data_IF_888677841823
#
_entry.id   IF_888677841823
#
_cell.length_a   1.000
_cell.length_b   1.000
_cell.length_c   1.000
_cell.angle_alpha   90.00
_cell.angle_beta   90.00
_cell.angle_gamma   90.00
#
_symmetry.space_group_name_H-M   'P 1'
#
loop_
_entity.id
_entity.type
_entity.pdbx_description
1 polymer ?
#
# COMPACT_ATOMS: atom_id res chain seq x y z
N UNK A 1 13.35 8.86 -6.33
CA UNK A 1 14.47 8.00 -5.88
C UNK A 1 14.77 7.04 -7.54
N UNK A 2 13.36 6.89 -7.94
CA UNK A 2 13.59 5.52 -9.03
C UNK A 2 13.83 7.00 -10.18
N UNK A 3 14.33 7.83 -10.13
CA UNK A 3 15.14 8.97 -11.55
C UNK A 3 13.86 9.28 -12.45
N UNK A 4 11.98 9.71 -11.67
CA UNK A 4 11.18 10.14 -11.99
C UNK A 4 10.75 11.34 -11.61
N UNK A 5 10.72 12.52 -11.62
CA UNK A 5 9.98 13.45 -10.92
C UNK A 5 8.82 13.48 -10.96
N UNK A 6 8.30 13.40 -9.93
CA UNK A 6 6.70 13.74 -9.95
C UNK A 6 6.21 15.79 -9.78
N UNK A 7 6.07 15.82 -10.70
CA UNK A 7 5.94 17.07 -11.02
C UNK A 7 4.00 17.27 -11.23
N UNK A 8 3.01 16.81 -10.63
CA UNK A 8 2.20 16.57 -10.71
C UNK A 8 2.13 16.88 -8.79
N UNK A 9 1.39 17.61 -8.42
CA UNK A 9 1.00 17.57 -6.39
C UNK A 9 -0.08 15.71 -6.53
N UNK A 10 -0.10 15.49 -5.33
CA UNK A 10 -1.03 14.26 -4.79
C UNK A 10 -2.53 14.96 -4.89
N UNK A 11 -3.55 14.40 -4.83
CA UNK A 11 -4.84 14.98 -5.02
C UNK A 11 -5.32 14.49 -3.39
N UNK A 12 -6.11 15.18 -3.06
CA UNK A 12 -6.39 15.14 -1.02
C UNK A 12 -7.74 15.50 -1.07
N UNK A 13 -8.49 14.68 -0.33
CA UNK A 13 -9.78 14.99 -0.44
C UNK A 13 -10.05 16.08 1.19
N UNK A 14 -11.09 16.91 1.47
CA UNK A 14 -10.77 17.65 2.27
C UNK A 14 -11.95 16.74 3.37
N UNK A 15 -11.11 17.67 4.79
CA UNK A 15 -11.57 16.96 6.23
C UNK A 15 -13.26 17.51 5.97
N UNK A 16 -14.00 17.62 5.14
CA UNK A 16 -15.37 17.76 5.18
C UNK A 16 -16.44 16.64 5.54
N UNK A 17 -17.59 16.30 5.49
CA UNK A 17 -18.37 15.67 5.78
C UNK A 17 -19.60 16.25 5.10
N UNK A 18 -19.82 15.56 3.71
CA UNK A 18 -19.33 14.25 2.92
C UNK A 18 -17.80 14.88 2.35
N UNK A 19 -16.49 13.91 2.19
CA UNK A 19 -15.42 14.33 1.97
C UNK A 19 -15.13 13.92 0.80
N UNK A 20 -16.10 12.96 0.10
CA UNK A 20 -15.60 12.86 -1.37
C UNK A 20 -16.91 13.47 -2.24
N UNK A 21 -16.58 14.46 -3.57
CA UNK A 21 -16.94 14.68 -4.29
C UNK A 21 -18.51 13.72 -4.96
N UNK A 22 -19.79 14.55 -4.96
CA UNK A 22 -20.29 14.08 -5.66
C UNK A 22 -20.70 12.90 -6.81
N UNK A 23 -19.73 13.67 -7.49
CA UNK A 23 -19.75 13.39 -9.14
C UNK A 23 -18.65 11.98 -8.93
N UNK A 24 -18.03 11.45 -8.16
CA UNK A 24 -17.35 10.73 -8.03
C UNK A 24 -17.68 9.68 -7.02
N UNK A 25 -19.17 9.86 -6.49
CA UNK A 25 -19.39 8.78 -5.79
C UNK A 25 -20.74 8.36 -6.27
N UNK A 26 -21.12 9.09 -6.90
CA UNK A 26 -22.78 8.86 -7.93
C UNK A 26 -21.88 7.93 -9.15
N UNK A 27 -21.01 8.32 -9.76
CA UNK A 27 -20.35 7.93 -10.96
C UNK A 27 -19.72 6.35 -10.52
N UNK A 28 -19.80 6.06 -9.52
CA UNK A 28 -18.95 4.65 -8.21
C UNK A 28 -20.65 3.92 -8.29
N UNK A 29 -21.00 4.52 -7.61
CA UNK A 29 -22.55 3.80 -7.50
C UNK A 29 -23.09 3.08 -8.47
N UNK A 30 -23.06 4.17 -10.02
CA UNK A 30 -23.55 3.90 -11.60
C UNK A 30 -23.09 2.83 -11.93
N UNK A 31 -21.48 2.79 -11.82
CA UNK A 31 -20.44 1.68 -12.96
C UNK A 31 -20.93 0.42 -12.21
N UNK A 32 -20.73 0.24 -10.80
CA UNK A 32 -20.60 -0.61 -9.97
C UNK A 32 -21.99 -1.76 -9.43
N UNK A 33 -23.05 -0.58 -10.00
CA UNK A 33 -24.37 -1.04 -9.64
C UNK A 33 -24.61 -1.52 -8.47
N UNK A 34 -24.57 0.04 -7.40
CA UNK A 34 -24.03 -0.09 -5.82
C UNK A 34 -25.67 0.09 -5.28
N UNK A 35 -26.25 -0.82 -4.05
CA UNK A 35 -27.00 0.12 -3.64
C UNK A 35 -26.70 1.63 -3.13
N UNK A 36 -25.91 1.94 -3.35
CA UNK A 36 -25.20 3.47 -2.60
C UNK A 36 -24.10 3.22 -1.67
N UNK A 37 -23.58 4.28 -0.83
CA UNK A 37 -22.34 3.88 0.06
C UNK A 37 -22.50 4.35 1.26
N UNK A 38 -21.17 4.10 2.50
CA UNK A 38 -21.25 4.49 3.45
C UNK A 38 -20.49 4.97 3.75
N UNK A 39 -20.29 5.87 4.69
CA UNK A 39 -19.37 6.79 5.24
C UNK A 39 -19.06 8.02 4.56
N UNK A 40 -18.04 7.85 3.30
CA UNK A 40 -17.78 9.06 2.91
C UNK A 40 -17.01 10.41 3.73
N UNK A 41 -16.21 9.90 4.67
CA UNK A 41 -15.45 10.88 5.33
C UNK A 41 -14.19 10.24 5.77
N UNK A 42 -13.51 11.19 6.72
CA UNK A 42 -11.90 11.18 7.11
C UNK A 42 -12.31 10.12 8.35
N UNK A 43 -11.74 8.95 8.50
CA UNK A 43 -11.42 8.05 9.21
C UNK A 43 -10.37 7.22 9.32
N UNK A 44 -10.23 6.54 10.80
CA UNK A 44 -9.38 4.95 10.98
C UNK A 44 -10.18 3.97 10.50
N UNK A 45 -9.48 3.16 9.85
CA UNK A 45 -10.11 1.89 9.10
C UNK A 45 -10.93 1.24 9.93
N UNK A 46 -10.24 0.37 11.30
CA UNK A 46 -10.85 0.19 12.46
C UNK A 46 -11.72 0.24 12.96
N UNK A 47 -11.96 1.80 13.14
CA UNK A 47 -13.20 2.37 13.64
C UNK A 47 -14.24 2.87 13.18
N UNK A 48 -14.29 2.94 11.48
CA UNK A 48 -14.90 3.20 10.92
C UNK A 48 -15.62 1.72 10.46
N UNK A 49 -15.36 0.58 10.05
CA UNK A 49 -15.65 -0.59 10.07
C UNK A 49 -16.65 -1.35 11.48
N UNK A 50 -16.01 -0.88 12.63
CA UNK A 50 -16.57 -1.23 13.68
C UNK A 50 -17.97 0.00 13.71
N UNK A 51 -17.62 0.92 13.48
CA UNK A 51 -19.31 2.08 13.06
C UNK A 51 -20.04 1.46 12.48
N UNK A 52 -20.04 0.84 11.07
CA UNK A 52 -20.61 0.72 10.18
C UNK A 52 -21.07 -0.52 9.63
N UNK A 53 -20.36 -1.55 10.22
CA UNK A 53 -20.14 -2.64 9.52
C UNK A 53 -21.29 -3.62 9.56
N UNK A 54 -22.63 -3.07 10.72
CA UNK A 54 -23.66 -4.13 10.90
C UNK A 54 -24.23 -3.53 9.48
N UNK A 55 -24.15 -1.64 9.47
CA UNK A 55 -25.24 -1.21 8.87
C UNK A 55 -24.68 -1.98 6.79
N UNK A 56 -23.77 -1.96 6.78
CA UNK A 56 -23.24 -2.74 5.63
C UNK A 56 -23.47 -3.46 4.90
N UNK A 57 -23.39 -4.55 6.24
CA UNK A 57 -24.04 -5.92 5.90
C UNK A 57 -25.43 -6.17 5.88
N UNK A 58 -26.13 -5.32 6.20
CA UNK A 58 -27.70 -5.51 6.38
C UNK A 58 -28.11 -4.97 4.62
N UNK A 59 -27.48 -3.50 4.53
CA UNK A 59 -27.90 -2.74 2.96
C UNK A 59 -27.09 -3.29 2.10
N UNK A 60 -26.10 -3.95 2.14
CA UNK A 60 -24.97 -4.03 0.89
C UNK A 60 -24.10 -3.30 0.43
N UNK A 61 -24.01 -1.69 0.98
CA UNK A 61 -23.25 -0.82 0.98
C UNK A 61 -21.95 -0.42 0.85
N UNK A 62 -21.16 -0.50 0.24
CA UNK A 62 -19.57 -1.03 0.92
C UNK A 62 -19.69 0.62 1.21
N UNK A 63 -18.15 0.65 2.28
CA UNK A 63 -18.15 1.55 3.09
C UNK A 63 -16.84 2.33 2.57
N UNK A 64 -16.80 3.80 2.13
CA UNK A 64 -16.18 4.54 1.48
C UNK A 64 -15.39 5.40 2.86
N UNK A 65 -14.31 5.63 2.59
CA UNK A 65 -13.02 6.74 3.38
C UNK A 65 -12.19 7.12 3.07
N UNK A 66 -11.89 8.00 3.92
CA UNK A 66 -10.09 8.59 3.08
C UNK A 66 -9.53 8.88 4.88
N UNK A 67 -7.91 8.93 4.37
CA UNK A 67 -7.42 9.10 5.79
C UNK A 67 -6.61 10.65 5.21
N UNK A 68 -5.13 10.81 6.28
CA UNK A 68 -4.85 11.83 5.71
C UNK A 68 -3.68 11.92 4.62
N UNK A 69 -3.89 10.92 4.42
CA UNK A 69 -3.29 10.56 2.87
C UNK A 69 -3.65 10.76 1.36
N UNK A 70 -3.44 10.81 0.41
CA UNK A 70 -3.51 10.52 -0.88
C UNK A 70 -4.28 9.03 -0.76
N UNK A 71 -5.52 9.23 -0.57
CA UNK A 71 -6.31 7.57 -0.90
C UNK A 71 -7.76 7.83 -0.91
N UNK A 72 -8.11 6.90 -1.46
CA UNK A 72 -9.66 6.54 -1.51
C UNK A 72 -10.03 4.81 -1.15
N UNK A 73 -10.44 4.95 -0.17
CA UNK A 73 -10.52 3.41 0.79
C UNK A 73 -11.95 2.69 0.66
N UNK A 74 -11.80 1.69 0.23
CA UNK A 74 -13.53 0.96 0.24
C UNK A 74 -13.31 -0.24 1.14
N UNK A 75 -14.07 -0.52 2.03
CA UNK A 75 -14.35 -1.53 3.64
C UNK A 75 -15.52 -2.52 2.82
N UNK A 76 -15.48 -3.26 2.79
CA UNK A 76 -16.52 -4.56 2.58
C UNK A 76 -16.07 -5.55 3.01
N UNK A 77 -17.32 -6.26 4.16
CA UNK A 77 -17.52 -7.74 4.10
C UNK A 77 -17.01 -8.93 3.68
N UNK A 78 -15.90 -9.83 3.84
CA UNK A 78 -15.74 -10.85 2.67
C UNK A 78 -16.80 -11.93 2.45
N UNK A 79 -17.85 -12.59 2.86
CA UNK A 79 -18.65 -13.32 2.81
C UNK A 79 -19.99 -12.32 2.99
N UNK A 80 -20.38 -11.53 3.04
CA UNK A 80 -21.94 -10.65 2.60
C UNK A 80 -21.76 -9.72 1.74
N UNK A 81 -20.38 -9.02 1.22
CA UNK A 81 -20.46 -8.66 -0.10
C UNK A 81 -19.41 -9.42 -1.16
N UNK A 82 -19.02 -10.03 -0.43
CA UNK A 82 -17.94 -10.75 -1.44
C UNK A 82 -16.73 -10.16 -1.65
N UNK A 83 -15.17 -11.02 -1.61
CA UNK A 83 -13.96 -10.36 -2.02
C UNK A 83 -13.64 -9.98 -3.42
N UNK A 84 -14.24 -10.81 -3.87
CA UNK A 84 -13.96 -10.20 -5.74
C UNK A 84 -14.72 -9.57 -6.11
N UNK A 85 -16.29 -9.09 -5.70
CA UNK A 85 -16.58 -7.86 -5.96
C UNK A 85 -16.26 -6.55 -5.37
N UNK A 86 -15.33 -6.91 -3.57
CA UNK A 86 -14.41 -5.57 -3.71
C UNK A 86 -13.38 -5.56 -4.21
N UNK A 87 -12.69 -6.09 -4.59
CA UNK A 87 -11.60 -6.27 -5.96
C UNK A 87 -11.93 -5.23 -6.81
N UNK A 88 -13.20 -5.70 -7.92
CA UNK A 88 -13.48 -5.32 -8.84
C UNK A 88 -13.98 -3.88 -8.30
N UNK A 89 -14.85 -3.79 -7.51
CA UNK A 89 -15.20 -2.14 -7.29
C UNK A 89 -13.91 -1.04 -7.04
N UNK A 90 -13.04 -2.13 -6.43
CA UNK A 90 -11.30 -0.91 -6.44
C UNK A 90 -11.01 -1.11 -7.63
N UNK A 91 -11.28 -1.53 -8.53
CA UNK A 91 -10.19 -1.54 -9.82
C UNK A 91 -11.81 -0.09 -10.54
N UNK A 92 -12.97 -0.35 -10.84
CA UNK A 92 -13.63 0.60 -11.02
C UNK A 92 -13.33 2.28 -10.42
N UNK A 93 -13.31 2.32 -8.60
CA UNK A 93 -12.50 2.99 -8.02
C UNK A 93 -11.46 3.57 -8.64
N UNK A 94 -10.27 2.82 -9.24
CA UNK A 94 -9.15 3.56 -9.76
C UNK A 94 -9.06 4.44 -10.68
N UNK A 95 -10.07 3.72 -11.64
CA UNK A 95 -9.88 4.54 -13.16
C UNK A 95 -10.86 5.97 -12.83
N UNK A 96 -11.92 6.20 -11.86
CA UNK A 96 -12.35 7.20 -11.43
C UNK A 96 -11.88 8.42 -10.61
N UNK A 97 -11.19 7.74 -10.00
CA UNK A 97 -9.71 8.40 -8.90
C UNK A 97 -9.10 9.01 -9.45
N UNK A 98 -8.68 8.88 -10.72
CA UNK A 98 -7.11 9.34 -11.51
C UNK A 98 -7.59 10.95 -12.09
N UNK A 99 -8.65 11.23 -12.23
CA UNK A 99 -9.48 12.56 -12.45
C UNK A 99 -8.87 13.51 -11.34
N UNK A 100 -8.99 12.94 -9.97
CA UNK A 100 -8.31 13.82 -9.22
C UNK A 100 -7.01 13.54 -8.12
N UNK A 101 -6.21 12.85 -9.08
CA UNK A 101 -4.50 12.61 -9.21
C UNK A 101 -4.33 11.63 -7.55
N UNK A 102 -5.38 11.32 -7.11
CA UNK A 102 -5.29 10.00 -6.03
C UNK A 102 -4.44 9.66 -5.91
N UNK A 103 -3.32 9.06 -5.35
CA UNK A 103 -1.84 8.46 -5.04
C UNK A 103 -2.55 6.53 -4.90
N UNK A 104 -3.19 6.14 -4.15
CA UNK A 104 -4.01 5.19 -4.35
C UNK A 104 -5.51 4.89 -4.11
N UNK A 105 -6.00 3.89 -4.32
CA UNK A 105 -7.10 2.89 -4.09
C UNK A 105 -6.69 1.57 -3.29
N UNK A 106 -7.54 1.46 -2.18
CA UNK A 106 -7.14 0.88 -0.84
C UNK A 106 -8.80 -0.30 -1.25
N UNK A 107 -8.52 -1.55 -1.52
CA UNK A 107 -9.04 -2.76 -0.69
C UNK A 107 -8.97 -2.99 1.10
N UNK A 108 -10.14 -2.33 1.52
CA UNK A 108 -10.16 -2.57 2.75
C UNK A 108 -11.25 -4.13 3.25
N UNK A 109 -10.64 -5.23 2.85
CA UNK A 109 -11.60 -6.44 3.43
C UNK A 109 -12.19 -6.54 4.93
N UNK A 110 -12.98 -6.81 5.50
CA UNK A 110 -12.84 -7.65 6.81
C UNK A 110 -13.97 -8.60 7.07
N UNK A 111 -14.08 -9.06 8.28
CA UNK A 111 -14.68 -10.33 8.52
C UNK A 111 -14.81 -10.44 9.67
N UNK A 112 -16.20 -11.62 10.43
CA UNK A 112 -16.70 -11.56 11.70
C UNK A 112 -17.97 -10.81 11.94
N UNK A 113 -18.42 -11.65 13.12
CA UNK A 113 -19.72 -11.21 13.41
C UNK A 113 -20.08 -9.64 13.84
N UNK A 114 -21.11 -9.05 13.87
CA UNK A 114 -21.89 -7.98 14.51
C UNK A 114 -20.83 -7.65 16.07
N UNK A 115 -20.44 -6.09 16.07
CA UNK A 115 -19.41 -6.16 16.80
C UNK A 115 -17.97 -6.92 17.26
N UNK A 116 -17.66 -7.48 16.19
CA UNK A 116 -16.23 -8.43 16.45
C UNK A 116 -15.59 -8.39 15.21
N UNK A 117 -15.72 -7.38 14.06
CA UNK A 117 -15.31 -7.21 13.10
C UNK A 117 -13.57 -6.77 12.76
N UNK A 118 -13.29 -7.42 11.92
CA UNK A 118 -11.99 -7.85 11.95
C UNK A 118 -10.88 -7.54 10.82
N UNK A 119 -10.13 -6.63 9.87
CA UNK A 119 -9.60 -6.74 9.14
C UNK A 119 -9.22 -8.04 8.53
N UNK A 120 -9.15 -8.17 7.39
CA UNK A 120 -8.55 -9.44 7.09
C UNK A 120 -7.40 -9.36 6.27
N UNK A 121 -6.21 -10.64 5.95
CA UNK A 121 -5.06 -10.20 5.35
C UNK A 121 -5.12 -10.24 4.24
N UNK A 122 -6.54 -9.92 3.16
CA UNK A 122 -6.16 -9.78 2.06
C UNK A 122 -6.66 -8.51 1.50
N UNK A 123 -6.73 -7.64 1.90
CA UNK A 123 -6.14 -6.05 1.64
C UNK A 123 -4.79 -6.13 0.05
N UNK A 124 -5.52 -5.48 -0.61
CA UNK A 124 -5.08 -4.90 -1.94
C UNK A 124 -4.63 -3.61 -1.94
N UNK A 125 -4.00 -2.83 -2.72
CA UNK A 125 -3.78 -1.39 -3.10
C UNK A 125 -3.60 -1.06 -4.58
N UNK A 126 -4.25 -0.69 -5.08
CA UNK A 126 -4.21 -0.17 -6.36
C UNK A 126 -3.60 1.40 -6.64
N UNK A 127 -2.68 1.44 -6.71
CA UNK A 127 -1.38 2.17 -6.56
C UNK A 127 -1.38 2.93 -7.90
N UNK A 128 -1.15 4.45 -8.28
CA UNK A 128 -0.79 5.43 -9.17
C UNK A 128 0.37 4.74 -9.71
N UNK A 129 0.19 4.48 -11.29
CA UNK A 129 1.80 3.91 -11.86
C UNK A 129 2.52 5.30 -11.89
N UNK A 130 4.37 5.07 -11.92
CA UNK A 130 5.17 6.16 -12.07
C UNK A 130 4.10 6.67 -13.12
N UNK A 131 4.39 8.24 -13.46
CA UNK A 131 3.96 8.48 -14.82
C UNK A 131 5.18 8.49 -15.76
N UNK A 132 6.18 8.55 -15.95
CA UNK A 132 7.13 7.53 -16.60
C UNK A 132 7.82 6.54 -16.34
N UNK A 133 8.44 5.65 -17.17
CA UNK A 133 9.53 4.53 -17.11
C UNK A 133 10.48 4.57 -15.80
N UNK A 134 10.82 3.70 -15.14
CA UNK A 134 11.72 4.43 -13.74
C UNK A 134 13.19 3.94 -14.17
N UNK A 135 13.89 3.81 -13.33
CA UNK A 135 15.24 3.27 -13.05
C UNK A 135 14.94 1.81 -13.35
N UNK A 136 13.64 0.97 -12.47
CA UNK A 136 13.45 -0.46 -12.61
C UNK A 136 13.24 -0.45 -14.03
N UNK A 137 12.67 -0.11 -14.73
CA UNK A 137 12.75 -0.10 -16.20
C UNK A 137 13.24 -0.35 -17.09
N UNK A 138 13.82 0.57 -16.60
CA UNK A 138 15.42 0.79 -17.63
C UNK A 138 16.69 0.47 -17.33
N UNK A 139 17.09 -0.87 -16.29
CA UNK A 139 17.89 -1.57 -15.52
C UNK A 139 17.94 -2.62 -16.77
N UNK A 140 19.02 -2.79 -17.27
CA UNK A 140 19.51 -3.42 -18.12
C UNK A 140 19.90 -5.09 -17.68
N UNK A 141 18.81 -5.55 -16.60
CA UNK A 141 19.46 -6.70 -15.77
C UNK A 141 18.27 -7.50 -14.99
N UNK A 142 18.36 -8.24 -13.97
CA UNK A 142 17.39 -8.50 -13.64
C UNK A 142 16.87 -7.50 -12.18
N UNK A 143 15.66 -7.35 -12.37
CA UNK A 143 15.10 -6.31 -10.57
C UNK A 143 14.61 -7.56 -10.18
N UNK A 144 14.78 -7.31 -8.57
CA UNK A 144 14.43 -8.15 -7.59
C UNK A 144 13.77 -7.05 -6.41
N UNK A 145 12.32 -7.12 -6.62
CA UNK A 145 11.37 -5.81 -5.17
C UNK A 145 11.69 -6.41 -4.00
N UNK A 146 11.45 -6.44 -3.02
CA UNK A 146 11.67 -6.84 -1.72
C UNK A 146 10.71 -6.19 -0.59
N UNK A 147 9.76 -6.77 -0.01
CA UNK A 147 8.55 -6.37 1.03
C UNK A 147 7.47 -5.30 -0.41
N UNK A 148 7.43 -4.22 -0.09
CA UNK A 148 6.57 -3.34 -0.28
C UNK A 148 7.01 -2.62 -2.16
N UNK A 149 7.83 -2.44 -2.18
CA UNK A 149 8.52 -1.95 -3.42
C UNK A 149 7.22 -2.39 -4.44
N UNK A 150 7.49 -3.47 -5.19
CA UNK A 150 5.83 -4.43 -6.10
C UNK A 150 4.80 -3.45 -6.05
N UNK A 151 4.66 -2.85 -4.74
CA UNK A 151 3.02 -2.01 -4.83
C UNK A 151 3.18 -0.74 -4.88
N UNK A 152 4.21 -0.22 -4.31
CA UNK A 152 4.63 1.52 -4.50
C UNK A 152 4.90 1.59 -6.23
N UNK A 153 5.20 0.80 -6.90
CA UNK A 153 5.48 1.11 -8.33
C UNK A 153 4.50 0.34 -9.15
N UNK A 154 3.26 0.53 -8.66
CA UNK A 154 2.33 -0.82 -9.37
C UNK A 154 2.81 -1.67 -10.34
N UNK A 155 3.60 -2.63 -9.30
CA UNK A 155 4.06 -3.37 -10.57
C UNK A 155 5.09 -3.39 -11.90
N UNK A 156 5.44 -2.46 -12.02
CA UNK A 156 5.88 -1.51 -13.11
C UNK A 156 7.38 -1.51 -12.86
N UNK A 157 8.41 -2.48 -13.74
CA UNK A 157 9.67 -2.49 -13.45
C UNK A 157 10.06 -3.11 -12.61
N UNK A 158 9.49 -3.94 -11.34
CA UNK A 158 9.47 -4.34 -10.23
C UNK A 158 10.32 -5.92 -10.62
N UNK A 159 10.43 -6.17 -11.28
CA UNK A 159 11.08 -7.83 -11.62
C UNK A 159 10.16 -8.76 -10.82
N UNK A 160 11.19 -9.48 -9.96
CA UNK A 160 10.60 -10.43 -9.23
C UNK A 160 10.61 -10.02 -7.79
N UNK A 161 9.05 -10.64 -7.19
CA UNK A 161 8.85 -9.54 -6.09
C UNK A 161 8.77 -10.56 -5.20
N UNK A 162 9.21 -10.49 -3.65
CA UNK A 162 9.89 -11.25 -2.41
C UNK A 162 9.10 -10.49 -1.54
N UNK A 163 7.90 -11.16 -0.71
CA UNK A 163 7.18 -11.20 -0.13
C UNK A 163 7.66 -11.08 1.20
N UNK A 164 7.96 -10.01 2.22
CA UNK A 164 8.29 -10.84 3.62
C UNK A 164 7.16 -9.68 4.74
N UNK A 165 7.09 -9.84 6.09
CA UNK A 165 6.77 -9.27 6.86
C UNK A 165 7.88 -8.86 8.01
N UNK A 166 8.07 -7.73 7.99
CA UNK A 166 8.47 -7.44 9.66
C UNK A 166 10.14 -6.89 9.06
N UNK A 167 10.54 -6.35 9.63
CA UNK A 167 11.89 -5.86 9.36
C UNK A 167 13.33 -7.26 9.34
N UNK A 168 12.81 -7.92 10.14
CA UNK A 168 13.57 -9.43 9.91
C UNK A 168 13.87 -10.28 9.14
N UNK A 169 12.24 -10.40 8.79
CA UNK A 169 12.52 -10.82 7.22
C UNK A 169 12.84 -10.44 6.52
N UNK A 170 12.59 -9.15 5.93
CA UNK A 170 12.76 -8.44 4.70
C UNK A 170 14.87 -8.30 5.09
N UNK A 171 15.18 -8.30 6.41
CA UNK A 171 16.68 -8.86 6.30
C UNK A 171 17.06 -10.04 5.12
N UNK A 172 16.29 -10.49 6.38
CA UNK A 172 16.95 -12.37 5.71
C UNK A 172 16.55 -12.67 4.20
N UNK A 173 15.90 -12.17 3.33
CA UNK A 173 15.25 -11.65 2.07
C UNK A 173 16.43 -11.03 1.23
N UNK A 174 16.42 -9.68 1.97
CA UNK A 174 18.11 -9.09 1.07
C UNK A 174 18.99 -9.75 1.21
N UNK A 175 19.68 -10.38 1.98
CA UNK A 175 20.63 -11.18 2.42
C UNK A 175 20.49 -12.43 1.46
N UNK A 176 19.47 -12.99 1.31
CA UNK A 176 19.54 -14.22 0.18
C UNK A 176 19.57 -13.70 -1.44
N UNK A 177 19.07 -12.38 -1.53
CA UNK A 177 19.28 -11.99 -3.01
C UNK A 177 20.39 -11.13 -2.83
N UNK A 178 21.47 -10.66 -1.85
CA UNK A 178 23.11 -10.09 -2.53
C UNK A 178 23.72 -11.03 -2.39
N UNK A 179 23.61 -12.22 -1.78
CA UNK A 179 24.55 -13.09 -1.30
C UNK A 179 24.57 -14.42 -2.79
N UNK A 180 23.05 -13.77 -3.41
CA UNK A 180 22.87 -15.28 -4.52
C UNK A 180 24.46 -14.72 -6.21
N UNK A 181 24.11 -15.41 -6.47
CA UNK A 181 25.02 -15.68 -7.95
C UNK A 181 24.81 -14.73 -9.20
N UNK A 182 23.70 -14.20 -8.57
CA UNK A 182 23.38 -13.34 -9.87
C UNK A 182 24.51 -12.38 -10.55
N UNK A 183 24.42 -11.92 -11.74
CA UNK A 183 25.45 -10.87 -12.30
C UNK A 183 24.23 -9.92 -12.98
N UNK A 184 24.39 -8.45 -13.02
CA UNK A 184 23.97 -7.35 -13.21
C UNK A 184 22.20 -7.11 -12.40
N UNK A 185 22.60 -7.44 -11.09
CA UNK A 185 20.66 -7.34 -10.30
C UNK A 185 20.64 -6.04 -10.23
N UNK A 186 19.55 -5.57 -10.09
CA UNK A 186 19.03 -4.47 -8.93
C UNK A 186 18.18 -5.00 -7.96
N UNK A 187 18.80 -4.88 -7.12
CA UNK A 187 17.48 -5.06 -5.47
C UNK A 187 17.22 -4.03 -4.87
N UNK A 188 15.68 -3.65 -4.73
CA UNK A 188 15.24 -2.43 -4.11
C UNK A 188 14.80 -3.13 -2.73
N UNK A 189 14.89 -3.06 -1.43
CA UNK A 189 13.86 -3.55 -0.05
C UNK A 189 13.46 -1.94 0.64
N UNK A 190 12.07 -2.57 0.89
CA UNK A 190 11.70 -1.27 1.97
C UNK A 190 11.83 -2.26 2.90
N UNK A 191 12.00 -1.53 4.27
CA UNK A 191 12.05 -2.17 5.72
C UNK A 191 11.15 -1.04 6.12
N UNK A 192 9.71 -1.76 6.01
CA UNK A 192 8.65 -0.98 6.30
C UNK A 192 8.25 -0.87 7.73
N UNK A 193 9.17 -1.31 9.07
CA UNK A 193 8.51 -1.58 10.54
C UNK A 193 8.74 0.24 10.75
N UNK A 194 9.63 1.09 10.10
CA UNK A 194 10.30 2.27 10.48
C UNK A 194 8.82 2.96 10.84
N UNK A 195 7.94 2.98 9.36
CA UNK A 195 7.15 4.10 9.53
C UNK A 195 5.69 3.16 9.88
N UNK A 196 6.02 1.87 9.77
CA UNK A 196 4.38 1.02 9.71
C UNK A 196 3.80 0.42 11.98
N UNK A 197 5.35 0.22 12.44
CA UNK A 197 4.90 0.26 13.54
C UNK A 197 5.41 1.59 14.45
N UNK A 198 6.72 2.22 14.12
CA UNK A 198 7.03 3.48 14.95
C UNK A 198 6.72 4.88 14.49
N UNK A 199 6.66 4.89 13.17
CA UNK A 199 6.89 6.46 12.79
C UNK A 199 5.37 7.05 12.62
N UNK A 200 3.99 6.28 12.31
CA UNK A 200 3.02 6.49 12.10
C UNK A 200 1.93 6.88 13.71
N UNK A 201 2.94 5.76 14.57
CA UNK A 201 2.48 5.80 15.90
C UNK A 201 3.18 6.81 16.96
N UNK A 202 4.17 7.48 16.43
CA UNK A 202 5.50 8.26 16.91
C UNK A 202 5.60 7.59 18.26
N UNK A 203 6.38 6.20 18.02
CA UNK A 203 7.13 5.68 19.17
C UNK A 203 8.44 5.86 18.64
N UNK A 204 8.90 6.84 19.24
CA UNK A 204 10.10 7.18 19.19
C UNK A 204 11.24 5.92 19.66
N UNK A 205 11.23 5.57 20.79
CA UNK A 205 12.06 4.84 21.22
C UNK A 205 12.29 3.12 20.15
N UNK A 206 10.34 2.81 20.02
CA UNK A 206 11.00 1.56 19.43
C UNK A 206 11.68 1.76 17.56
N UNK A 207 11.46 3.52 17.36
CA UNK A 207 12.26 3.61 16.28
C UNK A 207 14.12 3.92 16.16
N UNK A 208 14.35 4.08 17.27
CA UNK A 208 15.30 4.66 17.74
C UNK A 208 16.17 2.46 17.78
N UNK A 209 15.56 1.89 18.78
CA UNK A 209 15.78 0.30 18.75
C UNK A 209 15.67 -0.26 17.32
N UNK A 210 14.75 0.01 16.18
CA UNK A 210 14.60 -0.45 15.20
C UNK A 210 15.78 0.05 14.03
N UNK A 211 16.85 1.38 14.38
CA UNK A 211 17.58 1.75 13.98
C UNK A 211 19.33 1.33 14.20
N UNK A 212 18.65 0.91 15.56
CA UNK A 212 20.30 -0.05 16.01
C UNK A 212 19.92 -1.68 15.81
N UNK A 213 19.24 -1.96 15.84
CA UNK A 213 19.13 -3.54 14.61
C UNK A 213 19.37 -3.34 13.45
N UNK A 214 18.84 -2.45 12.73
CA UNK A 214 19.26 -1.87 11.39
C UNK A 214 20.89 -1.57 11.31
N UNK A 215 21.43 -1.15 12.21
CA UNK A 215 23.21 -1.13 12.13
C UNK A 215 24.14 -2.44 12.36
N UNK A 216 23.25 -2.88 13.37
CA UNK A 216 24.03 -4.39 14.28
C UNK A 216 24.02 -5.37 12.89
N UNK A 217 22.85 -5.53 12.25
CA UNK A 217 22.27 -6.35 10.57
C UNK A 217 23.56 -5.73 9.69
N UNK A 218 23.87 -4.74 9.17
CA UNK A 218 25.09 -4.03 8.55
C UNK A 218 26.33 -4.92 8.08
N UNK A 219 26.76 -5.70 9.17
CA UNK A 219 28.00 -6.20 8.77
C UNK A 219 27.78 -7.53 7.80
N UNK A 220 26.80 -8.10 8.29
CA UNK A 220 26.47 -9.55 7.73
C UNK A 220 25.73 -9.49 6.06
N UNK A 221 25.18 -7.75 5.65
CA UNK A 221 25.11 -6.94 4.61
C UNK A 221 26.37 -6.70 3.74
N UNK A 222 27.70 -6.13 4.48
CA UNK A 222 28.53 -6.20 3.79
C UNK A 222 29.47 -7.28 3.44
N UNK A 223 29.32 -8.19 3.85
CA UNK A 223 30.19 -9.21 3.60
C UNK A 223 29.53 -10.21 2.20
N UNK A 224 28.36 -10.15 1.94
CA UNK A 224 27.68 -10.13 0.61
C UNK A 224 28.39 -9.81 -0.44
N UNK A 225 28.68 -8.32 -0.53
CA UNK A 225 28.68 -7.29 -1.34
C UNK A 225 30.49 -7.99 -1.96
N UNK A 226 30.36 -7.84 -3.38
CA UNK A 226 31.43 -8.31 -4.36
C UNK A 226 32.31 -6.71 -4.71
N UNK A 227 33.58 -7.25 -5.21
CA UNK A 227 33.98 -6.03 -5.79
C UNK A 227 33.20 -5.09 -6.91
N UNK A 228 32.70 -4.13 -7.03
CA UNK A 228 31.94 -3.58 -7.97
C UNK A 228 30.68 -3.11 -7.85
N UNK A 229 30.08 -4.05 -6.70
CA UNK A 229 28.64 -3.79 -6.03
C UNK A 229 28.62 -2.08 -5.55
N UNK A 230 27.20 -1.96 -5.56
CA UNK A 230 26.87 -0.50 -5.06
C UNK A 230 25.60 -0.85 -4.44
N UNK A 231 25.96 -0.28 -3.06
CA UNK A 231 25.04 -0.58 -2.23
C UNK A 231 24.38 1.16 -1.74
N UNK A 232 23.05 1.53 -1.60
CA UNK A 232 22.70 2.79 -1.42
C UNK A 232 21.31 2.29 -0.26
N UNK A 233 21.94 2.57 0.98
CA UNK A 233 20.91 3.34 1.96
C UNK A 233 20.51 4.14 1.98
N UNK A 234 18.95 4.37 2.68
CA UNK A 234 18.28 5.58 2.35
C UNK A 234 17.31 6.03 2.76
N UNK A 235 16.45 6.71 2.89
CA UNK A 235 14.91 7.10 4.09
C UNK A 235 14.58 8.39 3.13
N UNK A 236 13.36 8.48 2.98
CA UNK A 236 12.00 9.04 2.68
C UNK A 236 11.78 10.29 4.24
#
# INVERSE_FOLDING_TARGET
MAGVPVITEWGYFPRTEPCFPAALTNALIARADLPGLLGNCHASGTEIIAKLGDAHVESGKPIVYTSADSVFQIAAHEESFGLARLLELCEIARELVDTYNVGRVIARPFDGPSGSYVRTGNRRDYSLPPPEPTLLDRFDGKTVSIGKIGDIFAHQGTGEIVKANGNAALWQKTLGVAGGDEENLLALTNFVDFDMLHGHRRDIAGYADALEAFDQALPSFEVCLRPGDLAIITAD
#
